data_IF_867279148232
#
_entry.id   IF_867279148232
#
_cell.length_a   1.000
_cell.length_b   1.000
_cell.length_c   1.000
_cell.angle_alpha   90.00
_cell.angle_beta   90.00
_cell.angle_gamma   90.00
#
_symmetry.space_group_name_H-M   'P 1'
#
loop_
_entity.id
_entity.type
_entity.pdbx_description
1 polymer ?
#
# COMPACT_ATOMS: atom_id res chain seq x y z
N UNK A 1 12.74 -15.86 -5.12
CA UNK A 1 13.03 -14.42 -4.85
C UNK A 1 12.34 -13.76 -3.88
N UNK A 2 12.30 -13.09 -2.70
CA UNK A 2 11.87 -12.67 -1.47
C UNK A 2 10.32 -11.52 -2.49
N UNK A 3 9.49 -11.98 -1.50
CA UNK A 3 8.09 -10.94 -2.27
C UNK A 3 8.40 -9.81 -0.87
N UNK A 4 7.88 -8.84 -1.56
CA UNK A 4 8.24 -7.34 -0.95
C UNK A 4 6.51 -6.59 -0.88
N UNK A 5 6.40 -6.24 0.51
CA UNK A 5 5.37 -5.42 0.93
C UNK A 5 6.12 -3.67 1.13
N UNK A 6 5.32 -3.21 0.80
CA UNK A 6 5.66 -1.81 0.83
C UNK A 6 4.71 -0.52 1.74
N UNK A 7 4.73 -0.69 2.92
CA UNK A 7 4.08 0.33 3.98
C UNK A 7 4.24 1.62 3.55
N UNK A 8 3.13 2.75 3.33
CA UNK A 8 3.18 3.96 3.66
C UNK A 8 2.37 4.81 4.01
N UNK A 9 2.44 4.88 4.91
CA UNK A 9 1.74 6.29 5.84
C UNK A 9 3.18 7.17 6.38
N UNK A 10 2.47 8.44 6.43
CA UNK A 10 2.92 9.42 7.28
C UNK A 10 3.36 9.01 8.89
N UNK A 11 2.28 8.59 9.33
CA UNK A 11 1.96 8.40 10.81
C UNK A 11 3.10 7.07 11.01
N UNK A 12 4.44 6.70 11.81
CA UNK A 12 5.03 6.03 12.08
C UNK A 12 4.04 4.92 13.03
N UNK A 13 2.80 4.84 14.26
CA UNK A 13 2.51 4.42 14.85
C UNK A 13 1.57 3.79 13.68
N UNK A 14 1.20 4.29 12.60
CA UNK A 14 0.45 3.28 11.76
C UNK A 14 1.14 2.23 10.56
N UNK A 15 2.51 2.65 10.36
CA UNK A 15 3.56 1.54 10.08
C UNK A 15 3.74 0.37 10.61
N UNK A 16 3.68 1.24 11.43
CA UNK A 16 4.59 0.11 12.90
C UNK A 16 3.29 -0.94 13.00
N UNK A 17 1.76 -0.55 13.56
CA UNK A 17 0.61 -1.47 13.38
C UNK A 17 0.35 -2.22 12.12
N UNK A 18 0.70 -1.89 11.04
CA UNK A 18 0.76 -2.85 9.58
C UNK A 18 1.77 -3.77 9.93
N UNK A 19 2.86 -3.13 9.98
CA UNK A 19 4.43 -4.30 10.13
C UNK A 19 4.10 -5.07 11.10
N UNK A 20 3.65 -4.80 12.15
CA UNK A 20 3.12 -6.13 13.67
C UNK A 20 2.13 -6.85 13.15
N UNK A 21 0.99 -6.45 12.18
CA UNK A 21 -0.09 -7.24 11.87
C UNK A 21 0.29 -8.42 10.97
N UNK A 22 1.35 -7.87 9.79
CA UNK A 22 2.33 -8.54 9.04
C UNK A 22 3.20 -9.55 9.41
N UNK A 23 3.82 -9.56 10.55
CA UNK A 23 4.49 -9.73 10.94
C UNK A 23 5.18 -11.53 10.75
N UNK A 24 3.68 -12.13 11.08
CA UNK A 24 3.92 -13.57 10.71
C UNK A 24 4.38 -13.67 9.22
N UNK A 25 4.58 -13.35 8.47
CA UNK A 25 4.80 -13.42 6.57
C UNK A 25 6.06 -13.03 6.64
N UNK A 26 6.90 -12.91 7.36
CA UNK A 26 8.81 -12.61 7.23
C UNK A 26 9.01 -14.11 7.36
N UNK A 27 8.30 -14.75 8.26
CA UNK A 27 8.69 -16.42 8.09
C UNK A 27 8.33 -17.21 7.14
N UNK A 28 8.13 -16.46 5.97
CA UNK A 28 7.47 -17.30 4.82
C UNK A 28 8.30 -16.43 3.95
N UNK A 29 8.88 -15.56 3.91
CA UNK A 29 10.15 -15.20 3.21
C UNK A 29 9.82 -13.66 2.89
N UNK A 30 8.48 -13.09 3.63
CA UNK A 30 8.29 -11.67 2.97
C UNK A 30 9.22 -10.61 3.27
N UNK A 31 9.63 -9.91 2.55
CA UNK A 31 10.50 -8.91 3.04
C UNK A 31 9.66 -7.13 3.23
N UNK A 32 9.78 -6.81 4.10
CA UNK A 32 8.90 -5.37 4.48
C UNK A 32 9.60 -3.98 4.16
N UNK A 33 9.34 -3.08 3.04
CA UNK A 33 9.72 -1.95 3.25
C UNK A 33 8.90 -0.78 3.48
N UNK A 34 9.11 0.76 4.13
CA UNK A 34 8.27 1.54 4.21
C UNK A 34 8.85 2.85 4.32
N UNK A 35 7.69 3.47 3.84
CA UNK A 35 7.73 5.29 3.24
C UNK A 35 7.36 6.21 4.26
N UNK A 36 7.66 7.39 4.59
CA UNK A 36 6.66 8.44 5.15
C UNK A 36 6.49 9.45 3.73
N UNK A 37 6.49 9.51 2.99
CA UNK A 37 5.87 10.51 2.44
C UNK A 37 5.39 9.13 0.87
N UNK A 38 4.90 10.26 -0.03
CA UNK A 38 4.32 9.90 -1.64
C UNK A 38 5.73 9.76 -2.81
N UNK A 39 6.82 10.89 -1.82
CA UNK A 39 7.73 10.86 -3.42
C UNK A 39 8.70 9.52 -2.86
N UNK A 40 9.07 9.38 -1.93
CA UNK A 40 9.84 8.17 -1.36
C UNK A 40 8.93 6.75 -1.85
N UNK A 41 7.65 7.10 -1.42
CA UNK A 41 7.16 5.75 -2.22
C UNK A 41 7.30 5.03 -3.29
N UNK A 42 6.73 6.40 -4.38
CA UNK A 42 7.54 6.22 -5.62
C UNK A 42 8.68 5.78 -6.27
N UNK A 43 9.39 6.20 -5.31
CA UNK A 43 11.05 5.74 -5.85
C UNK A 43 11.10 4.46 -5.36
N UNK A 44 11.10 3.84 -4.47
CA UNK A 44 10.63 2.48 -3.71
C UNK A 44 10.37 1.44 -4.74
N UNK A 45 8.74 2.33 -5.04
CA UNK A 45 8.23 1.20 -5.73
C UNK A 45 8.90 0.91 -7.42
N UNK A 46 9.17 2.25 -8.07
CA UNK A 46 10.32 1.74 -8.87
C UNK A 46 11.14 0.92 -9.01
N UNK A 47 12.15 1.11 -8.06
CA UNK A 47 13.35 0.41 -7.83
C UNK A 47 12.98 -0.91 -7.54
N UNK A 48 12.11 -1.18 -6.40
CA UNK A 48 11.87 -2.69 -5.43
C UNK A 48 10.96 -3.15 -6.36
N UNK A 49 10.02 -2.71 -7.26
CA UNK A 49 8.17 -2.96 -7.43
C UNK A 49 8.14 -4.78 -6.82
N UNK A 50 7.65 -3.84 -5.41
CA UNK A 50 6.92 -4.57 -4.30
C UNK A 50 5.58 -4.92 -5.15
N UNK A 51 4.99 -6.56 -4.82
CA UNK A 51 4.08 -6.79 -4.95
C UNK A 51 2.88 -6.25 -4.42
N UNK A 52 3.04 -5.76 -3.38
CA UNK A 52 2.15 -4.86 -2.63
C UNK A 52 2.32 -4.07 -1.94
N UNK A 53 1.37 -2.85 -2.19
CA UNK A 53 1.58 -1.51 -1.55
C UNK A 53 0.58 -1.28 -0.71
N UNK A 54 1.21 -0.90 0.77
CA UNK A 54 -0.25 0.05 1.60
C UNK A 54 -0.32 1.07 1.64
N UNK A 55 -1.01 1.84 0.67
CA UNK A 55 -0.43 3.46 0.73
C UNK A 55 -1.76 4.49 1.15
N UNK A 56 -1.38 5.13 1.96
CA UNK A 56 -1.96 6.15 2.59
C UNK A 56 -2.70 7.37 1.92
N UNK A 57 -3.84 7.86 1.73
CA UNK A 57 -4.11 9.12 0.96
C UNK A 57 -3.35 10.28 0.99
N UNK A 58 -3.44 10.56 2.54
CA UNK A 58 -2.83 12.04 2.92
C UNK A 58 -2.11 11.98 3.19
N UNK A 59 -1.08 12.34 2.57
CA UNK A 59 0.59 12.20 3.14
C UNK A 59 0.96 13.70 2.47
N UNK A 60 2.29 13.98 3.38
CA UNK A 60 2.86 15.49 2.42
C UNK A 60 3.62 15.09 1.05
N UNK A 61 4.47 16.30 0.73
CA UNK A 61 5.26 15.98 -0.79
C UNK A 61 4.10 15.56 -1.92
N UNK A 62 3.51 13.86 -1.27
CA UNK A 62 3.12 13.47 -2.71
C UNK A 62 2.03 12.64 -2.29
N UNK A 63 0.77 12.90 -2.54
CA UNK A 63 -0.48 12.09 -1.60
C UNK A 63 -0.73 10.77 -2.52
N UNK A 64 -1.15 9.81 -2.03
CA UNK A 64 -1.42 8.53 -2.20
C UNK A 64 -1.87 8.10 -3.59
N UNK A 65 -2.84 9.24 -3.70
CA UNK A 65 -3.41 9.12 -4.83
C UNK A 65 -2.70 9.34 -6.31
N UNK A 66 -2.14 10.42 -6.21
CA UNK A 66 -1.08 10.80 -7.03
C UNK A 66 -0.06 9.76 -7.39
N UNK A 67 0.56 8.97 -6.37
CA UNK A 67 1.64 7.85 -6.50
C UNK A 67 1.09 6.95 -6.80
N UNK A 68 -0.40 6.45 -6.38
CA UNK A 68 -1.29 5.81 -7.51
C UNK A 68 -1.70 6.17 -8.80
N UNK A 69 -1.57 7.16 -9.63
CA UNK A 69 -2.14 7.44 -10.27
C UNK A 69 -0.57 7.43 -11.70
N UNK A 70 0.23 7.68 -10.84
CA UNK A 70 1.43 7.74 -11.59
C UNK A 70 2.33 5.84 -11.83
N UNK A 71 2.10 5.24 -10.99
CA UNK A 71 2.17 3.89 -11.10
C UNK A 71 1.62 2.95 -11.68
N UNK A 72 -0.08 3.48 -12.05
CA UNK A 72 -0.60 2.67 -12.80
C UNK A 72 -1.19 3.51 -14.26
N UNK A 73 -0.55 4.59 -14.38
CA UNK A 73 -1.28 5.37 -15.45
C UNK A 73 -0.06 5.98 -16.40
N UNK A 74 0.81 6.62 -15.75
CA UNK A 74 1.98 6.89 -16.28
C UNK A 74 2.96 5.81 -16.32
N UNK A 75 3.23 5.15 -15.65
CA UNK A 75 4.45 4.50 -15.10
C UNK A 75 4.09 3.13 -16.20
N UNK A 76 2.52 2.73 -16.08
CA UNK A 76 2.13 1.47 -16.19
C UNK A 76 2.44 0.61 -15.56
N UNK A 77 2.75 0.53 -14.25
CA UNK A 77 3.32 -0.69 -13.60
C UNK A 77 2.41 -1.76 -13.52
N UNK A 78 2.15 -2.95 -13.95
CA UNK A 78 0.70 -3.27 -13.59
C UNK A 78 1.04 -4.66 -12.37
N UNK A 79 2.28 -5.00 -12.05
CA UNK A 79 2.57 -5.93 -11.21
C UNK A 79 2.74 -5.80 -10.07
N UNK A 80 2.37 -4.97 -9.29
CA UNK A 80 2.26 -3.91 -8.18
C UNK A 80 0.74 -3.77 -7.63
N UNK A 81 0.89 -4.51 -6.63
CA UNK A 81 -1.24 -4.58 -6.44
C UNK A 81 -1.06 -3.37 -5.03
N UNK A 82 -1.88 -2.16 -5.26
CA UNK A 82 -1.70 -1.08 -4.62
C UNK A 82 -3.06 -1.25 -3.71
N UNK A 83 -3.36 -0.95 -2.59
CA UNK A 83 -4.42 -0.61 -1.95
C UNK A 83 -4.42 0.50 -0.99
N UNK A 84 -4.81 1.29 -0.98
CA UNK A 84 -5.59 3.01 -0.91
C UNK A 84 -6.18 2.64 0.46
N UNK A 85 -5.33 3.44 1.58
CA UNK A 85 -6.07 3.21 2.81
C UNK A 85 -6.44 5.10 3.21
N UNK A 86 -7.76 4.85 3.68
CA UNK A 86 -8.42 6.36 3.52
C UNK A 86 -9.23 6.42 4.98
N UNK A 87 -9.40 7.69 5.51
CA UNK A 87 -9.76 8.35 6.74
C UNK A 87 -11.47 7.71 6.81
N UNK A 88 -12.23 7.44 7.58
CA UNK A 88 -13.31 7.28 7.97
C UNK A 88 -14.15 8.47 7.02
N UNK A 89 -15.11 8.49 5.98
CA UNK A 89 -15.86 9.43 5.83
C UNK A 89 -15.46 10.28 4.57
N UNK A 90 -14.33 9.80 3.85
CA UNK A 90 -13.77 10.18 2.94
C UNK A 90 -14.38 9.28 1.39
N UNK A 91 -15.64 9.67 1.35
CA UNK A 91 -16.42 8.76 -0.16
C UNK A 91 -16.14 9.46 -1.10
N UNK A 92 -15.48 10.59 -1.74
CA UNK A 92 -14.64 11.37 -2.57
C UNK A 92 -13.94 10.64 -2.87
N UNK A 93 -13.11 10.14 -1.82
CA UNK A 93 -11.64 9.13 -1.89
C UNK A 93 -11.87 8.26 -2.98
N UNK A 94 -12.87 7.40 -2.65
CA UNK A 94 -12.94 6.38 -3.19
C UNK A 94 -13.08 6.22 -4.60
N UNK A 95 -14.16 7.24 -5.27
CA UNK A 95 -14.00 7.68 -6.66
C UNK A 95 -12.84 7.49 -7.36
N UNK A 96 -12.16 8.73 -7.11
CA UNK A 96 -10.99 8.59 -7.13
C UNK A 96 -9.52 7.97 -7.26
N UNK A 97 -9.83 6.84 -6.09
CA UNK A 97 -9.13 5.79 -5.69
C UNK A 97 -9.36 4.92 -7.06
N UNK A 98 -10.38 4.69 -7.99
CA UNK A 98 -11.15 3.45 -8.77
C UNK A 98 -10.35 5.06 -10.10
N UNK A 99 -10.55 5.79 -10.49
CA UNK A 99 -10.10 6.80 -11.44
C UNK A 99 -8.43 6.37 -12.02
N UNK A 100 -7.59 6.03 -10.56
CA UNK A 100 -5.98 6.21 -10.40
C UNK A 100 -5.86 4.99 -10.47
N UNK A 101 -6.31 4.32 -10.28
CA UNK A 101 -6.30 2.22 -10.79
C UNK A 101 -5.71 2.11 -9.90
N UNK A 102 -6.43 2.11 -8.56
CA UNK A 102 -5.84 1.13 -7.40
C UNK A 102 -6.72 -0.17 -7.61
N UNK A 103 -6.29 -1.21 -6.83
CA UNK A 103 -6.94 -2.09 -6.95
C UNK A 103 -7.55 -2.66 -5.90
N UNK A 104 -7.52 -1.96 -4.88
CA UNK A 104 -8.29 -1.95 -3.33
C UNK A 104 -8.27 -0.69 -2.84
N UNK A 105 -9.01 -0.64 -1.62
CA UNK A 105 -9.73 0.43 -1.03
C UNK A 105 -10.18 0.10 0.25
N UNK A 106 -9.49 0.40 1.26
CA UNK A 106 -9.93 0.00 2.72
C UNK A 106 -9.72 1.52 3.84
N UNK A 107 -10.79 1.50 4.49
CA UNK A 107 -10.88 2.44 5.38
C UNK A 107 -10.43 2.31 6.83
N UNK A 108 -9.53 3.59 7.43
CA UNK A 108 -9.18 3.48 8.49
C UNK A 108 -10.40 3.60 9.63
N UNK A 109 -10.41 3.63 10.40
CA UNK A 109 -9.49 2.02 11.15
C UNK A 109 -10.05 1.05 10.30
N UNK A 110 -8.62 0.12 9.98
CA UNK A 110 -8.73 -1.20 9.27
C UNK A 110 -9.38 -2.06 10.47
N UNK A 111 -9.73 -3.05 9.50
CA UNK A 111 -9.29 -4.29 10.37
C UNK A 111 -8.05 -4.92 10.33
N UNK A 112 -7.46 -5.78 11.30
CA UNK A 112 -6.26 -6.14 10.98
C UNK A 112 -6.28 -8.06 10.24
N UNK A 113 -7.27 -8.01 10.45
CA UNK A 113 -7.49 -9.59 10.03
C UNK A 113 -7.59 -9.58 8.58
N UNK A 114 -8.29 -8.14 8.01
CA UNK A 114 -8.46 -7.80 6.59
C UNK A 114 -7.05 -7.45 6.35
N UNK A 115 -6.23 -6.83 6.62
CA UNK A 115 -5.25 -6.40 6.32
C UNK A 115 -4.26 -7.89 6.06
N UNK A 116 -4.40 -8.55 6.75
CA UNK A 116 -3.49 -9.92 6.93
C UNK A 116 -4.27 -10.77 5.70
N UNK A 117 -5.37 -10.92 5.55
CA UNK A 117 -5.99 -11.71 4.11
C UNK A 117 -6.23 -11.32 3.37
N UNK A 118 -5.71 -9.96 3.04
CA UNK A 118 -5.35 -9.29 1.69
C UNK A 118 -3.88 -9.46 1.37
N UNK A 119 -3.52 -9.45 2.12
CA UNK A 119 -1.69 -9.79 2.50
C UNK A 119 -1.46 -11.20 1.38
N UNK A 120 -2.32 -11.89 2.56
CA UNK A 120 -2.01 -13.31 2.07
C UNK A 120 -2.48 -14.02 0.74
N UNK A 121 -3.48 -13.24 -0.03
CA UNK A 121 -4.00 -12.91 -1.30
C UNK A 121 -3.32 -12.77 -2.41
N UNK A 122 -2.53 -11.19 -2.04
CA UNK A 122 -2.26 -10.97 -3.40
C UNK A 122 -0.91 -11.60 -3.56
N UNK A 123 -0.16 -12.11 -2.19
CA UNK A 123 0.83 -12.88 -2.65
C UNK A 123 1.01 -14.10 -2.38
N UNK A 124 -0.14 -14.75 -2.86
CA UNK A 124 -0.64 -16.04 -3.37
C UNK A 124 0.20 -17.44 -1.96
N UNK A 125 0.11 -16.59 -0.64
CA UNK A 125 0.34 -17.61 0.54
C UNK A 125 -0.64 -18.27 1.17
N UNK A 126 -0.86 -19.07 1.70
CA UNK A 126 -1.64 -20.02 2.41
C UNK A 126 -2.22 -19.43 3.24
#
# INVERSE_FOLDING_TARGET
MAKKILIVDDEAHIRMLIEQTLEELEDEGVEFLTADNGATALDIIQSETPELVFLDVMMPKMNGMEVCRRVKKELAIDNVFIVLLTAKGQELDRQKGQEVGADVYMTKPFDPEAILNKARAVLELN
#
